data_IF_456483632758
#
_entry.id   IF_456483632758
#
_cell.length_a   1.000
_cell.length_b   1.000
_cell.length_c   1.000
_cell.angle_alpha   90.00
_cell.angle_beta   90.00
_cell.angle_gamma   90.00
#
_symmetry.space_group_name_H-M   'P 1'
#
loop_
_entity.id
_entity.type
_entity.pdbx_description
1 polymer ?
#
# COMPACT_ATOMS: atom_id res chain seq x y z
N UNK A 1 4.47 10.68 28.45
CA UNK A 1 3.82 11.20 26.89
C UNK A 1 4.13 12.84 27.24
N UNK A 2 5.22 13.16 26.34
CA UNK A 2 5.49 14.74 26.30
C UNK A 2 4.78 15.31 25.20
N UNK A 3 4.46 16.97 25.36
CA UNK A 3 3.09 17.44 24.76
C UNK A 3 3.17 16.83 23.50
N UNK A 4 2.02 17.23 22.12
CA UNK A 4 1.33 16.37 21.07
C UNK A 4 2.62 17.31 20.10
N UNK A 5 3.19 16.10 19.11
CA UNK A 5 3.84 17.21 18.21
C UNK A 5 3.30 17.82 17.05
N UNK A 6 3.35 19.14 17.48
CA UNK A 6 2.69 20.23 16.24
C UNK A 6 2.03 21.12 16.97
N UNK A 7 2.33 22.76 16.40
CA UNK A 7 2.16 23.31 16.54
C UNK A 7 0.53 23.51 15.45
N UNK A 8 -0.49 24.76 15.43
CA UNK A 8 -1.26 25.25 14.78
C UNK A 8 -1.37 24.99 13.47
N UNK A 9 -0.41 25.55 12.64
CA UNK A 9 -0.14 25.51 11.13
C UNK A 9 0.39 24.15 10.72
N UNK A 10 1.13 22.72 11.69
CA UNK A 10 1.41 22.31 11.45
C UNK A 10 0.52 21.43 11.18
N UNK A 11 -0.31 21.11 12.18
CA UNK A 11 -2.07 20.21 12.14
C UNK A 11 -3.10 20.92 11.00
N UNK A 12 -2.89 21.81 10.39
CA UNK A 12 -4.02 22.39 9.94
C UNK A 12 -3.18 22.24 8.47
N UNK A 13 -1.99 22.34 8.47
CA UNK A 13 -1.32 21.38 6.93
C UNK A 13 -1.37 20.07 6.67
N UNK A 14 -1.09 19.08 7.77
CA UNK A 14 -1.54 17.63 7.67
C UNK A 14 -2.97 17.54 7.38
N UNK A 15 -4.14 18.31 7.70
CA UNK A 15 -5.47 18.01 7.43
C UNK A 15 -5.57 18.04 6.05
N UNK A 16 -4.86 18.94 5.38
CA UNK A 16 -4.92 19.13 3.76
C UNK A 16 -4.05 17.94 3.00
N UNK A 17 -2.36 18.04 3.75
CA UNK A 17 -1.60 17.09 2.82
C UNK A 17 -2.27 15.32 2.75
N UNK A 18 -2.80 14.65 4.10
CA UNK A 18 -2.89 13.30 4.22
C UNK A 18 -3.69 13.07 2.97
N UNK A 19 -5.21 13.70 3.06
CA UNK A 19 -6.13 13.10 1.96
C UNK A 19 -5.71 13.06 0.92
N UNK A 20 -4.89 14.22 0.48
CA UNK A 20 -4.47 14.43 -0.92
C UNK A 20 -3.11 13.67 -1.58
N UNK A 21 -2.28 13.23 -0.47
CA UNK A 21 -1.25 11.92 -0.59
C UNK A 21 -2.37 10.48 -0.67
N UNK A 22 -3.06 10.63 0.02
CA UNK A 22 -3.79 9.31 -0.21
C UNK A 22 -4.70 9.46 -1.52
N UNK A 23 -5.22 10.32 -2.18
CA UNK A 23 -5.65 10.11 -3.46
C UNK A 23 -4.72 10.25 -4.50
N UNK A 24 -3.87 11.06 -4.79
CA UNK A 24 -2.56 10.55 -5.01
C UNK A 24 -1.81 9.46 -5.06
N UNK A 25 -1.48 8.79 -4.38
CA UNK A 25 -1.41 7.06 -4.06
C UNK A 25 -2.35 6.49 -4.90
N UNK A 26 -3.61 6.38 -4.98
CA UNK A 26 -4.52 5.80 -5.46
C UNK A 26 -4.40 6.38 -7.54
N UNK A 27 -4.23 7.36 -7.19
CA UNK A 27 -4.02 7.55 -8.66
C UNK A 27 -2.82 7.07 -9.54
N UNK A 28 -1.38 6.72 -8.61
CA UNK A 28 0.04 6.46 -8.62
C UNK A 28 -0.74 4.94 -9.02
N UNK A 29 -1.35 3.97 -8.34
CA UNK A 29 -1.71 2.62 -8.52
C UNK A 29 -2.10 2.38 -10.08
N UNK A 30 -3.83 3.11 -10.06
CA UNK A 30 -4.86 3.20 -11.11
C UNK A 30 -3.88 3.29 -12.34
N UNK A 31 -2.83 3.95 -12.34
CA UNK A 31 -2.19 4.83 -13.90
C UNK A 31 -0.87 3.93 -14.06
N UNK A 32 -0.35 3.03 -13.17
CA UNK A 32 0.57 2.66 -13.46
C UNK A 32 1.18 1.93 -14.46
N UNK A 33 0.41 1.62 -14.88
CA UNK A 33 0.65 1.01 -16.72
C UNK A 33 0.95 2.31 -17.90
N UNK A 34 0.26 3.23 -17.68
CA UNK A 34 0.14 4.43 -18.46
C UNK A 34 1.19 5.57 -17.97
N UNK A 35 1.45 5.54 -16.97
CA UNK A 35 2.61 6.71 -16.29
C UNK A 35 3.87 5.96 -15.36
N UNK A 36 5.06 6.93 -15.54
CA UNK A 36 5.70 6.78 -14.34
C UNK A 36 5.08 6.68 -13.02
N UNK A 37 5.04 5.01 -12.62
CA UNK A 37 4.31 4.78 -11.50
C UNK A 37 4.56 3.50 -10.99
N UNK A 38 3.40 2.75 -10.04
CA UNK A 38 3.23 1.59 -9.98
C UNK A 38 2.77 1.65 -8.61
N UNK A 39 2.95 0.13 -8.21
CA UNK A 39 2.59 -0.03 -6.53
C UNK A 39 3.31 -0.07 -5.69
N UNK A 40 4.33 -0.06 -5.84
CA UNK A 40 5.68 0.29 -5.15
C UNK A 40 5.27 1.87 -4.52
N UNK A 41 5.50 2.68 -5.61
CA UNK A 41 5.27 4.07 -5.08
C UNK A 41 3.94 4.49 -5.08
N UNK A 42 2.91 3.67 -5.02
CA UNK A 42 1.95 3.92 -4.54
C UNK A 42 1.34 3.57 -3.45
N UNK A 43 2.07 2.44 -2.74
CA UNK A 43 2.19 2.19 -1.18
C UNK A 43 3.02 2.87 -0.50
N UNK A 44 4.26 3.21 -0.77
CA UNK A 44 4.98 4.08 -0.63
C UNK A 44 4.14 5.82 -0.16
N UNK A 45 3.34 6.08 -1.11
CA UNK A 45 2.84 7.20 -0.83
C UNK A 45 1.60 6.92 0.36
N UNK A 46 0.75 6.38 0.16
CA UNK A 46 -0.20 5.73 1.15
C UNK A 46 0.25 5.41 2.69
N UNK A 47 1.50 4.54 2.70
CA UNK A 47 2.03 4.25 4.21
C UNK A 47 2.21 5.56 4.77
N UNK A 48 2.94 6.74 3.86
CA UNK A 48 3.24 8.01 4.19
C UNK A 48 2.43 8.56 4.98
N UNK A 49 1.16 9.12 3.71
CA UNK A 49 -0.24 9.53 4.38
C UNK A 49 -0.68 8.68 5.78
N UNK A 50 -0.56 7.33 6.53
CA UNK A 50 -0.85 6.84 7.53
C UNK A 50 0.25 7.39 8.71
N UNK A 51 1.23 7.53 8.59
CA UNK A 51 2.52 7.79 8.83
C UNK A 51 2.40 9.10 9.54
N UNK A 52 2.08 10.12 8.67
CA UNK A 52 1.36 11.70 8.72
C UNK A 52 0.62 12.04 10.05
N UNK A 53 -0.53 10.88 9.48
CA UNK A 53 -1.65 11.00 10.63
C UNK A 53 -1.14 10.76 11.66
N UNK A 54 -0.43 9.55 12.02
CA UNK A 54 -0.10 9.31 13.20
C UNK A 54 1.14 10.45 14.25
N UNK A 55 1.93 10.89 13.46
CA UNK A 55 2.52 12.18 14.29
C UNK A 55 1.73 13.05 14.73
N UNK A 56 0.66 13.31 13.99
CA UNK A 56 -0.19 14.44 14.77
C UNK A 56 -1.51 13.97 15.18
N UNK A 57 -1.90 13.12 14.99
CA UNK A 57 -3.35 12.64 15.98
C UNK A 57 -2.81 11.65 17.36
N UNK A 58 -1.36 11.59 17.51
CA UNK A 58 -0.78 10.01 18.19
C UNK A 58 -1.62 8.78 17.81
N UNK A 59 -1.13 8.18 18.88
CA UNK A 59 -1.12 6.71 18.75
C UNK A 59 -2.97 6.06 18.64
N UNK A 60 -3.88 7.52 18.77
CA UNK A 60 -5.26 7.18 18.78
C UNK A 60 -5.50 7.64 17.53
N UNK A 61 -5.12 7.78 16.53
CA UNK A 61 -5.25 8.16 15.16
C UNK A 61 -6.08 6.80 14.62
N UNK A 62 -7.29 7.53 13.66
CA UNK A 62 -8.45 6.33 13.18
C UNK A 62 -7.60 5.33 12.20
N UNK A 63 -7.20 5.15 11.85
CA UNK A 63 -6.46 4.33 10.73
C UNK A 63 -5.21 3.83 11.48
N UNK A 64 -5.40 3.84 12.63
CA UNK A 64 -4.07 2.73 12.84
C UNK A 64 -3.95 1.26 12.68
N UNK A 65 -3.15 0.92 12.13
CA UNK A 65 -2.71 -0.68 12.16
C UNK A 65 -1.52 -1.52 13.16
N UNK A 66 -1.85 -2.31 13.72
CA UNK A 66 -1.03 -2.74 14.99
C UNK A 66 0.09 -3.45 14.18
N UNK A 67 1.53 -3.40 14.41
CA UNK A 67 2.41 -4.20 13.98
C UNK A 67 1.96 -5.65 13.58
N UNK A 68 1.56 -6.22 14.38
CA UNK A 68 1.10 -7.96 14.32
C UNK A 68 0.42 -8.18 12.65
N UNK A 69 -0.78 -7.08 12.75
CA UNK A 69 -1.73 -6.83 11.43
C UNK A 69 -0.94 -6.59 10.27
N UNK A 70 -0.06 -5.20 10.15
CA UNK A 70 0.43 -4.89 9.03
C UNK A 70 1.51 -6.35 8.65
N UNK A 71 2.35 -7.06 9.55
CA UNK A 71 2.80 -8.09 9.40
C UNK A 71 2.25 -8.99 8.71
N UNK A 72 0.64 -9.28 9.22
CA UNK A 72 -0.07 -10.28 8.20
C UNK A 72 -0.53 -9.44 6.64
N UNK A 73 -0.95 -8.40 6.59
CA UNK A 73 -1.49 -7.59 5.82
C UNK A 73 -0.58 -7.27 4.50
N UNK A 74 0.94 -7.65 4.98
CA UNK A 74 1.83 -7.66 4.05
C UNK A 74 2.23 -9.09 3.53
N UNK A 75 2.25 -9.93 4.47
CA UNK A 75 1.99 -11.28 3.69
C UNK A 75 0.70 -11.38 2.52
N UNK A 76 -0.77 -11.01 3.22
CA UNK A 76 -1.50 -11.16 2.13
C UNK A 76 -1.22 -10.05 0.58
N UNK A 77 -0.76 -9.29 0.69
CA UNK A 77 -0.38 -8.17 -0.17
C UNK A 77 0.81 -9.35 -1.16
N UNK A 78 1.65 -9.85 -0.18
CA UNK A 78 2.63 -10.89 -1.59
C UNK A 78 2.13 -12.10 -1.88
N UNK A 79 1.15 -12.58 -1.02
CA UNK A 79 -0.03 -13.73 -1.65
C UNK A 79 -0.71 -13.70 -2.51
N UNK A 80 -1.30 -12.22 -2.76
CA UNK A 80 -1.86 -11.66 -3.76
C UNK A 80 -0.89 -11.61 -5.31
N UNK A 81 0.26 -11.10 -5.26
CA UNK A 81 0.64 -10.71 -6.15
C UNK A 81 1.44 -12.30 -6.69
N UNK A 82 1.60 -12.95 -5.49
CA UNK A 82 1.80 -14.82 -5.95
C UNK A 82 0.78 -15.58 -6.55
N UNK A 83 -0.27 -15.21 -6.02
CA UNK A 83 -1.53 -16.25 -6.64
C UNK A 83 -2.08 -15.70 -8.03
N UNK A 84 -2.03 -14.02 -8.49
CA UNK A 84 -2.07 -13.76 -9.53
C UNK A 84 -1.32 -14.03 -10.74
N UNK A 85 0.34 -14.37 -10.19
CA UNK A 85 1.09 -14.99 -11.11
C UNK A 85 1.32 -16.72 -11.14
N UNK A 86 0.31 -17.14 -9.92
CA UNK A 86 0.13 -18.64 -10.44
C UNK A 86 -0.92 -19.10 -11.73
N UNK A 87 -1.97 -18.40 -11.22
CA UNK A 87 -3.44 -18.17 -11.63
C UNK A 87 -3.24 -18.79 -13.10
N UNK A 88 -2.39 -18.21 -14.10
CA UNK A 88 -1.96 -18.92 -15.44
C UNK A 88 -1.81 -20.13 -16.01
N UNK A 89 -0.92 -20.83 -15.00
CA UNK A 89 -0.20 -22.08 -15.07
C UNK A 89 -1.07 -22.77 -14.80
N UNK A 90 -2.45 -22.75 -13.72
CA UNK A 90 -4.01 -24.06 -13.95
C UNK A 90 -4.61 -23.51 -15.42
N UNK A 91 -4.50 -22.83 -16.15
CA UNK A 91 -4.88 -22.67 -17.34
C UNK A 91 -4.01 -22.75 -18.73
N UNK A 92 -2.87 -23.51 -18.49
CA UNK A 92 -2.01 -23.80 -19.83
C UNK A 92 -0.92 -22.90 -19.99
N UNK A 93 -1.10 -21.29 -19.09
CA UNK A 93 0.28 -20.36 -19.49
C UNK A 93 1.44 -20.39 -18.99
N UNK A 94 2.15 -19.90 -18.76
CA UNK A 94 3.27 -19.70 -18.15
C UNK A 94 2.87 -18.72 -17.01
N UNK A 95 3.91 -18.16 -15.48
CA UNK A 95 3.88 -17.46 -14.46
C UNK A 95 3.79 -16.15 -14.94
N UNK A 96 3.09 -15.18 -14.61
CA UNK A 96 3.03 -14.03 -15.17
C UNK A 96 2.46 -13.60 -16.49
N UNK A 97 1.82 -15.01 -17.23
CA UNK A 97 1.28 -14.95 -18.33
C UNK A 97 -0.34 -13.88 -18.47
N UNK A 98 -0.45 -13.50 -18.18
CA UNK A 98 -1.64 -12.79 -18.21
C UNK A 98 -2.95 -13.14 -18.98
N UNK A 99 -2.40 -13.17 -20.61
CA UNK A 99 -3.21 -13.57 -20.93
C UNK A 99 -4.10 -14.49 -21.41
N UNK A 100 -3.19 -16.06 -20.47
CA UNK A 100 -4.60 -17.00 -20.04
C UNK A 100 -5.03 -17.32 -18.71
N UNK A 101 -5.53 -15.49 -18.13
CA UNK A 101 -6.37 -15.43 -16.44
C UNK A 101 -8.00 -16.42 -17.47
N UNK A 102 -8.69 -16.71 -16.82
CA UNK A 102 -9.98 -16.45 -16.76
C UNK A 102 -11.04 -15.68 -17.02
N UNK A 103 -10.76 -14.74 -17.49
CA UNK A 103 -11.47 -13.63 -17.62
C UNK A 103 -12.29 -13.19 -19.04
N UNK A 104 -13.32 -13.12 -18.78
CA UNK A 104 -14.45 -13.08 -19.76
C UNK A 104 -13.99 -11.45 -20.68
N UNK A 105 -13.11 -11.31 -21.42
CA UNK A 105 -12.91 -9.47 -21.97
C UNK A 105 -12.64 -9.67 -23.04
N UNK A 106 -13.56 -9.15 -24.26
CA UNK A 106 -13.54 -9.45 -25.68
C UNK A 106 -11.66 -8.93 -26.34
N UNK A 107 -10.70 -8.50 -25.48
CA UNK A 107 -9.68 -7.76 -25.84
C UNK A 107 -8.37 -8.40 -24.74
N UNK A 108 -7.75 -9.00 -25.86
CA UNK A 108 -6.14 -9.51 -25.15
C UNK A 108 -5.36 -8.45 -24.10
N UNK A 109 -5.56 -7.22 -24.61
CA UNK A 109 -5.15 -5.72 -24.21
C UNK A 109 -5.52 -5.23 -22.29
N UNK A 110 -7.08 -5.84 -22.55
CA UNK A 110 -7.79 -5.16 -20.98
C UNK A 110 -7.42 -6.66 -19.73
N UNK A 111 -7.30 -7.64 -20.85
CA UNK A 111 -6.82 -9.16 -19.82
C UNK A 111 -5.34 -8.66 -19.00
N UNK A 112 -4.68 -8.04 -19.71
CA UNK A 112 -3.04 -7.62 -19.47
C UNK A 112 -3.26 -6.36 -18.44
N UNK A 113 -3.84 -5.61 -18.89
CA UNK A 113 -4.20 -4.59 -18.02
C UNK A 113 -4.70 -4.87 -16.80
N UNK A 114 -5.42 -5.69 -16.36
CA UNK A 114 -6.30 -6.33 -15.22
C UNK A 114 -5.04 -7.05 -14.16
N UNK A 115 -4.43 -7.86 -15.10
CA UNK A 115 -3.38 -8.84 -14.61
C UNK A 115 -2.08 -7.80 -13.97
N UNK A 116 -1.90 -6.69 -14.60
CA UNK A 116 -0.90 -6.02 -13.65
C UNK A 116 -1.40 -4.82 -12.81
N UNK A 117 -2.51 -4.35 -12.68
CA UNK A 117 -3.73 -4.09 -11.90
C UNK A 117 -3.40 -4.88 -10.76
N UNK A 118 -3.55 -5.63 -10.47
CA UNK A 118 -3.70 -7.09 -9.90
C UNK A 118 -2.71 -7.49 -8.97
N UNK A 119 -1.57 -7.45 -9.65
CA UNK A 119 0.17 -7.40 -8.73
C UNK A 119 0.18 -6.47 -8.21
N UNK A 120 0.15 -5.21 -8.84
CA UNK A 120 0.26 -3.95 -8.12
C UNK A 120 -0.77 -3.99 -7.30
N UNK A 121 -2.33 -3.90 -7.21
CA UNK A 121 -2.48 -3.86 -5.53
C UNK A 121 -2.07 -4.79 -4.74
N UNK A 122 -1.79 -6.02 -4.88
CA UNK A 122 -0.83 -7.11 -4.26
C UNK A 122 0.52 -6.22 -3.33
N UNK A 123 1.01 -6.10 -4.57
CA UNK A 123 2.72 -5.14 -4.06
C UNK A 123 2.63 -3.62 -3.41
N UNK A 124 1.53 -2.69 -3.67
CA UNK A 124 0.88 -1.87 -2.72
C UNK A 124 0.76 -2.00 -1.52
N UNK A 125 -0.01 -3.03 -1.42
CA UNK A 125 -0.30 -3.37 -0.32
C UNK A 125 0.92 -3.94 1.30
N UNK A 126 1.43 -4.46 0.10
CA UNK A 126 3.19 -5.66 1.14
C UNK A 126 3.97 -4.23 1.13
N UNK A 127 4.09 -3.30 0.57
CA UNK A 127 4.85 -1.75 0.50
C UNK A 127 3.72 -1.46 1.93
N UNK A 128 3.20 -0.67 1.74
CA UNK A 128 2.34 -0.01 2.48
C UNK A 128 2.35 -0.42 3.88
N UNK A 129 1.51 -1.92 4.13
CA UNK A 129 2.19 -2.51 5.26
C UNK A 129 3.19 -2.66 5.96
N UNK A 130 4.43 -2.77 4.90
CA UNK A 130 5.71 -3.38 5.16
C UNK A 130 6.42 -1.90 6.13
N UNK A 131 6.18 -0.54 5.68
CA UNK A 131 6.15 1.12 6.19
C UNK A 131 5.81 0.96 7.31
N UNK A 132 4.47 0.72 7.56
CA UNK A 132 4.10 1.16 8.92
C UNK A 132 4.26 0.20 9.80
N UNK A 133 4.77 -1.51 9.40
CA UNK A 133 5.27 -2.02 10.38
C UNK A 133 6.89 -1.81 10.84
N UNK A 134 7.53 -1.09 10.42
CA UNK A 134 8.92 -0.33 10.24
C UNK A 134 8.61 0.51 11.79
N UNK A 135 7.95 1.37 10.80
CA UNK A 135 7.45 2.64 12.14
C UNK A 135 6.93 1.79 13.18
N UNK A 136 6.26 0.93 13.59
CA UNK A 136 5.94 0.57 14.52
C UNK A 136 6.75 -0.54 15.54
N UNK A 137 7.82 -0.54 14.90
CA UNK A 137 9.43 -1.28 15.57
C UNK A 137 10.07 -0.37 15.85
N UNK A 138 10.05 0.65 15.22
CA UNK A 138 11.25 1.86 15.54
C UNK A 138 10.77 2.65 16.58
N UNK A 139 9.17 2.93 17.06
CA UNK A 139 8.50 3.36 18.16
C UNK A 139 8.54 2.27 19.43
N UNK A 140 8.27 1.34 19.10
CA UNK A 140 8.26 0.14 20.46
C UNK A 140 10.05 0.16 20.59
N UNK A 141 10.99 0.12 20.24
CA UNK A 141 12.25 0.40 20.68
C UNK A 141 12.77 1.27 21.08
N UNK A 142 12.21 2.98 20.67
CA UNK A 142 12.14 3.65 21.84
C UNK A 142 11.37 3.97 22.80
N UNK A 143 10.67 3.52 23.19
CA UNK A 143 9.74 3.33 24.09
C UNK A 143 10.32 2.46 25.16
N UNK A 144 11.55 1.23 25.05
CA UNK A 144 12.02 0.68 25.59
C UNK A 144 13.44 0.97 26.38
N UNK A 145 13.80 2.15 25.64
CA UNK A 145 15.15 2.87 25.79
C UNK A 145 15.17 3.89 26.95
N UNK A 146 13.91 4.40 27.09
CA UNK A 146 13.29 5.28 28.16
C UNK A 146 12.85 4.64 29.74
#
# INVERSE_FOLDING_TARGET
MGKPFGGVVLNSAFRVIVPFTIVYGVYVLTHGEFSPGGGFQAGALLAIGIVLARLVQGQDAKFNVKGKHAVMLAGIGAFIYAATGFLPLFFGGNFLEYSCLPVHMHEAAEVHALGILMIEIGVTLTVMMTIIDIMDALIRESDSDE
#
